data_IF_181400503661
#
_entry.id   IF_181400503661
#
_cell.length_a   1.000
_cell.length_b   1.000
_cell.length_c   1.000
_cell.angle_alpha   90.00
_cell.angle_beta   90.00
_cell.angle_gamma   90.00
#
_symmetry.space_group_name_H-M   'P 1'
#
loop_
_entity.id
_entity.type
_entity.pdbx_description
1 polymer ?
#
# COMPACT_ATOMS: atom_id res chain seq x y z
N UNK A 1 -5.18 30.80 3.87
CA UNK A 1 -5.42 29.49 4.31
C UNK A 1 -7.24 29.11 4.79
N UNK A 2 -7.77 29.16 3.40
CA UNK A 2 -9.23 28.09 3.33
C UNK A 2 -9.91 28.59 1.87
N UNK A 3 -9.08 28.02 0.79
CA UNK A 3 -9.81 27.29 -0.44
C UNK A 3 -8.67 25.58 0.12
N UNK A 4 -9.81 24.96 -1.22
CA UNK A 4 -9.63 23.53 -1.24
C UNK A 4 -9.58 22.34 -0.61
N UNK A 5 -11.18 22.42 0.21
CA UNK A 5 -11.73 21.28 0.89
C UNK A 5 -13.05 20.67 -0.20
N UNK A 6 -12.66 20.75 -1.50
CA UNK A 6 -13.83 20.27 -2.64
C UNK A 6 -12.81 19.71 -3.66
N UNK A 7 -11.70 20.22 -3.94
CA UNK A 7 -10.53 19.61 -5.11
C UNK A 7 -10.01 18.37 -4.33
N UNK A 8 -9.58 17.36 -5.39
CA UNK A 8 -9.27 16.08 -5.00
C UNK A 8 -7.97 16.37 -4.63
N UNK A 9 -7.16 15.60 -3.65
CA UNK A 9 -5.22 16.15 -2.69
C UNK A 9 -4.59 16.25 -4.03
N UNK A 10 -4.88 15.37 -5.17
CA UNK A 10 -3.79 15.59 -6.20
C UNK A 10 -3.95 16.32 -6.93
N UNK A 11 -4.91 17.59 -7.16
CA UNK A 11 -5.01 18.63 -8.27
C UNK A 11 -4.79 19.95 -6.93
N UNK A 12 -4.50 19.79 -5.46
CA UNK A 12 -4.01 21.11 -4.62
C UNK A 12 -2.06 20.80 -4.77
N UNK A 13 -1.83 19.29 -4.57
CA UNK A 13 -0.16 18.94 -5.27
C UNK A 13 -0.05 19.84 -6.40
N UNK A 14 -0.97 19.29 -7.57
CA UNK A 14 -0.42 20.14 -9.06
C UNK A 14 -0.44 21.64 -8.74
N UNK A 15 -1.54 22.14 -7.81
CA UNK A 15 -1.30 23.78 -8.07
C UNK A 15 -0.34 24.34 -6.90
N UNK A 16 -0.12 23.49 -6.17
CA UNK A 16 1.15 23.80 -5.33
C UNK A 16 2.25 23.98 -5.90
N UNK A 17 2.52 22.95 -6.81
CA UNK A 17 4.27 22.58 -7.73
C UNK A 17 3.84 23.41 -8.85
N UNK A 18 2.75 24.07 -9.79
CA UNK A 18 2.88 25.28 -10.58
C UNK A 18 3.33 26.67 -10.19
N UNK A 19 2.79 26.56 -8.64
CA UNK A 19 2.94 28.08 -7.91
C UNK A 19 4.48 28.08 -7.45
N UNK A 20 5.46 26.85 -7.51
CA UNK A 20 6.75 26.80 -6.94
C UNK A 20 7.81 27.48 -7.79
N UNK A 21 8.32 28.29 -7.78
CA UNK A 21 9.35 28.99 -8.86
C UNK A 21 10.93 28.47 -8.56
N UNK A 22 10.95 27.42 -7.94
CA UNK A 22 12.42 26.64 -8.07
C UNK A 22 12.37 25.86 -9.82
N UNK A 23 13.66 25.65 -10.18
CA UNK A 23 13.56 25.44 -11.62
C UNK A 23 13.79 23.92 -11.99
N UNK A 24 14.04 23.31 -11.05
CA UNK A 24 13.96 21.49 -11.20
C UNK A 24 12.77 20.59 -10.83
N UNK A 25 11.93 19.79 -11.73
CA UNK A 25 10.99 19.27 -11.51
C UNK A 25 11.07 18.55 -10.11
N UNK A 26 12.03 18.02 -9.51
CA UNK A 26 12.62 17.16 -8.28
C UNK A 26 12.03 18.22 -7.12
N UNK A 27 13.09 19.60 -7.56
CA UNK A 27 12.94 20.47 -6.41
C UNK A 27 11.75 20.77 -5.91
N UNK A 28 10.80 20.98 -6.65
CA UNK A 28 9.52 21.28 -6.92
C UNK A 28 8.28 20.42 -6.37
N UNK A 29 8.72 19.10 -6.71
CA UNK A 29 7.86 18.35 -6.15
C UNK A 29 8.38 18.06 -4.77
N UNK A 30 9.47 18.04 -4.40
CA UNK A 30 9.96 18.55 -2.77
C UNK A 30 9.46 19.27 -2.20
N UNK A 31 9.18 20.36 -2.13
CA UNK A 31 8.93 21.71 -1.94
C UNK A 31 7.55 21.56 -1.54
N UNK A 32 6.81 20.95 -2.72
CA UNK A 32 5.40 21.07 -2.77
C UNK A 32 4.82 19.63 -1.49
N UNK A 33 5.65 18.49 -1.46
CA UNK A 33 5.17 18.04 -0.26
C UNK A 33 5.55 18.22 0.65
N UNK A 34 6.83 19.06 1.14
CA UNK A 34 6.75 19.30 2.23
C UNK A 34 5.74 20.16 2.90
N UNK A 35 5.15 20.72 1.90
CA UNK A 35 4.07 21.65 1.81
C UNK A 35 2.16 20.59 2.91
N UNK A 36 2.24 19.60 2.11
CA UNK A 36 1.57 18.39 2.28
C UNK A 36 1.14 18.34 3.63
N UNK A 37 0.33 18.19 4.41
CA UNK A 37 0.36 17.35 6.02
C UNK A 37 -0.51 16.33 5.38
N UNK A 38 -0.10 15.38 5.54
CA UNK A 38 -1.13 14.16 5.43
C UNK A 38 -0.54 12.53 4.50
N UNK A 39 -0.75 11.37 4.07
CA UNK A 39 -0.54 10.22 3.64
C UNK A 39 -0.49 10.29 2.27
N UNK A 40 0.54 9.96 1.47
CA UNK A 40 0.58 9.83 0.29
C UNK A 40 1.49 8.93 -0.56
N UNK A 41 1.54 7.94 -1.60
CA UNK A 41 2.24 7.45 -2.26
C UNK A 41 1.85 7.87 -3.96
N UNK A 42 2.76 8.46 -4.68
CA UNK A 42 2.43 9.40 -5.56
C UNK A 42 3.08 9.08 -6.60
N UNK A 43 2.82 9.15 -7.70
CA UNK A 43 3.58 8.40 -9.84
C UNK A 43 3.13 9.59 -10.25
N UNK A 44 3.99 10.64 -10.27
CA UNK A 44 4.39 11.90 -11.76
C UNK A 44 4.52 11.28 -12.79
N UNK A 45 4.18 11.72 -13.81
CA UNK A 45 4.85 11.18 -15.41
C UNK A 45 4.46 12.76 -16.05
N UNK A 46 6.11 12.92 -15.94
CA UNK A 46 6.23 13.95 -17.29
C UNK A 46 6.90 13.88 -18.87
N UNK A 47 6.84 14.55 -19.93
CA UNK A 47 6.91 13.74 -21.06
C UNK A 47 8.43 12.96 -21.24
N UNK A 48 9.50 13.09 -20.49
CA UNK A 48 10.18 12.30 -20.20
C UNK A 48 11.11 11.42 -18.93
N UNK A 49 10.07 11.53 -17.49
CA UNK A 49 10.61 11.10 -16.72
C UNK A 49 8.83 10.93 -16.06
N UNK A 50 9.19 9.93 -15.28
CA UNK A 50 8.88 9.12 -13.87
C UNK A 50 9.27 9.32 -12.59
N UNK A 51 8.58 10.45 -11.87
CA UNK A 51 9.03 10.34 -10.74
C UNK A 51 7.59 10.41 -9.57
N UNK A 52 8.89 9.31 -8.59
CA UNK A 52 7.69 8.37 -7.51
C UNK A 52 8.04 9.02 -6.08
N UNK A 53 6.68 9.59 -5.71
CA UNK A 53 7.55 10.41 -4.16
C UNK A 53 6.38 9.48 -3.26
N UNK A 54 6.92 9.22 -2.03
CA UNK A 54 6.89 7.96 -0.59
C UNK A 54 6.59 9.02 0.53
N UNK A 55 5.23 9.22 0.98
CA UNK A 55 5.23 9.98 2.36
C UNK A 55 6.36 9.73 3.15
N UNK A 56 6.55 10.69 3.86
CA UNK A 56 7.94 10.30 5.22
C UNK A 56 7.77 9.38 6.33
N UNK A 57 6.07 8.61 6.44
CA UNK A 57 5.56 8.05 7.52
C UNK A 57 5.83 6.53 6.95
N UNK A 58 5.59 6.15 5.16
CA UNK A 58 5.47 5.63 4.18
C UNK A 58 3.83 4.78 5.12
N UNK A 59 2.72 5.68 5.30
CA UNK A 59 1.49 5.17 5.43
C UNK A 59 0.59 4.26 4.35
N UNK A 60 0.65 4.76 3.47
CA UNK A 60 0.34 3.89 1.89
C UNK A 60 1.39 3.15 1.53
N UNK A 61 1.10 1.91 1.24
CA UNK A 61 2.33 0.85 0.18
C UNK A 61 2.76 1.24 -0.87
N UNK A 62 3.82 1.22 -1.00
CA UNK A 62 4.41 1.67 -2.46
C UNK A 62 5.57 0.68 -2.31
N UNK A 63 5.61 -0.37 -4.04
CA UNK A 63 7.03 -0.79 -4.42
C UNK A 63 7.31 -1.00 -5.33
N UNK A 64 8.28 -1.01 -5.66
CA UNK A 64 9.02 -0.93 -7.13
C UNK A 64 9.16 -2.57 -7.44
N UNK A 65 8.88 -2.76 -9.03
CA UNK A 65 9.55 -4.22 -9.60
C UNK A 65 9.76 -3.79 -10.91
N UNK A 66 10.52 -5.01 -12.04
CA UNK A 66 11.23 -5.43 -12.93
C UNK A 66 9.97 -5.89 -13.67
N UNK A 67 10.06 -5.38 -15.41
CA UNK A 67 9.46 -5.80 -15.89
C UNK A 67 10.44 -7.04 -16.67
N UNK A 68 10.21 -7.85 -17.66
CA UNK A 68 10.91 -8.97 -18.19
C UNK A 68 11.68 -8.28 -19.42
N UNK A 69 11.07 -6.80 -19.97
CA UNK A 69 11.85 -6.24 -20.90
C UNK A 69 12.38 -4.63 -20.26
N UNK A 70 12.95 -5.08 -18.90
CA UNK A 70 13.81 -3.98 -17.91
C UNK A 70 12.34 -2.71 -17.84
N UNK A 71 11.67 -3.33 -17.86
CA UNK A 71 11.06 -1.34 -17.82
C UNK A 71 10.35 -1.87 -15.70
N UNK A 72 10.78 -0.47 -15.33
CA UNK A 72 10.33 -0.20 -14.11
C UNK A 72 8.86 -0.46 -13.83
N UNK A 73 8.17 -0.69 -13.01
CA UNK A 73 7.10 -0.77 -12.41
C UNK A 73 6.57 -0.31 -10.91
N UNK A 74 5.90 0.78 -10.71
CA UNK A 74 5.78 1.05 -9.41
C UNK A 74 4.07 0.51 -9.21
N UNK A 75 3.70 -0.39 -7.95
CA UNK A 75 2.25 -0.34 -7.81
C UNK A 75 1.98 -0.34 -5.92
N UNK A 76 1.01 -0.02 -5.51
CA UNK A 76 0.57 -0.30 -4.29
C UNK A 76 0.66 -1.52 -3.53
N UNK A 77 0.79 -2.62 -4.41
CA UNK A 77 0.36 -4.28 -3.70
C UNK A 77 1.12 -5.31 -4.67
N UNK A 78 1.82 -6.49 -3.82
CA UNK A 78 2.87 -7.25 -5.05
C UNK A 78 2.02 -7.94 -5.56
N UNK A 79 0.91 -8.29 -5.31
CA UNK A 79 -0.17 -8.95 -6.21
C UNK A 79 -0.22 -7.82 -7.60
N UNK A 80 -0.50 -6.64 -7.69
CA UNK A 80 -0.01 -6.04 -8.79
C UNK A 80 0.92 -6.21 -9.74
N UNK A 81 1.96 -6.73 -9.51
CA UNK A 81 3.12 -7.31 -10.17
C UNK A 81 2.98 -8.69 -10.64
N UNK A 82 2.71 -9.45 -9.80
CA UNK A 82 2.24 -11.14 -10.06
C UNK A 82 1.52 -11.29 -11.47
N UNK A 83 0.17 -10.29 -11.27
CA UNK A 83 -0.59 -9.95 -12.74
C UNK A 83 0.14 -9.80 -14.09
N UNK A 84 1.17 -8.73 -13.64
CA UNK A 84 1.87 -8.33 -15.28
C UNK A 84 2.83 -8.83 -15.15
N UNK A 85 3.16 -10.10 -14.73
CA UNK A 85 4.68 -10.76 -14.73
C UNK A 85 5.80 -10.10 -14.70
N UNK A 86 5.76 -8.70 -13.26
CA UNK A 86 6.83 -8.44 -13.14
C UNK A 86 7.84 -8.79 -11.93
N UNK A 87 8.61 -8.75 -11.64
CA UNK A 87 9.40 -9.35 -10.50
C UNK A 87 9.62 -8.35 -9.53
N UNK A 88 9.13 -8.64 -8.27
CA UNK A 88 9.40 -7.28 -7.18
C UNK A 88 10.85 -6.85 -6.86
N UNK A 89 10.94 -6.06 -7.23
CA UNK A 89 12.77 -5.33 -6.56
C UNK A 89 12.66 -5.75 -5.22
N UNK A 90 11.88 -4.34 -4.30
CA UNK A 90 11.87 -4.05 -2.87
C UNK A 90 10.74 -2.72 -2.75
N UNK A 91 10.80 -2.24 -2.09
CA UNK A 91 9.61 -1.09 -0.95
C UNK A 91 9.89 -0.24 -1.39
N UNK A 92 9.58 0.85 -1.69
CA UNK A 92 9.59 2.19 -1.69
C UNK A 92 10.02 2.88 -0.64
N UNK A 93 10.55 3.35 -0.11
CA UNK A 93 10.68 3.96 1.00
C UNK A 93 10.42 5.18 1.61
N UNK A 94 9.95 4.85 2.74
CA UNK A 94 9.49 6.59 3.58
C UNK A 94 10.54 8.06 3.17
N UNK A 95 9.80 8.67 2.78
CA UNK A 95 10.40 10.00 2.06
C UNK A 95 11.32 9.93 1.33
N UNK A 96 11.07 8.58 0.58
CA UNK A 96 12.48 8.41 -1.01
C UNK A 96 11.35 8.98 -2.15
N UNK A 97 12.49 9.46 -2.98
CA UNK A 97 11.74 10.49 -4.29
C UNK A 97 12.81 9.29 -5.28
N UNK A 98 11.99 8.52 -6.20
CA UNK A 98 12.61 7.96 -7.10
C UNK A 98 12.40 8.27 -8.66
N UNK A 99 13.20 8.76 -9.43
CA UNK A 99 13.32 9.58 -10.73
C UNK A 99 13.82 8.45 -11.70
N UNK A 100 12.87 8.31 -13.06
CA UNK A 100 13.01 7.17 -13.91
C UNK A 100 12.88 7.99 -15.19
N UNK A 101 14.25 7.71 -15.49
CA UNK A 101 14.30 8.47 -16.66
C UNK A 101 15.15 7.86 -17.79
N UNK A 102 15.25 7.90 -19.64
CA UNK A 102 16.24 7.30 -20.40
C UNK A 102 17.33 6.94 -19.91
N UNK A 103 17.98 7.53 -19.01
CA UNK A 103 19.28 7.44 -18.62
C UNK A 103 19.83 6.09 -17.41
N UNK A 104 18.64 5.85 -16.96
CA UNK A 104 18.44 5.27 -16.06
C UNK A 104 17.66 5.68 -14.56
N UNK A 105 17.42 5.26 -13.26
CA UNK A 105 16.77 5.33 -12.37
C UNK A 105 17.97 6.07 -11.04
N UNK A 106 17.09 6.57 -10.35
CA UNK A 106 17.65 7.46 -9.36
C UNK A 106 16.83 7.43 -8.18
N UNK A 107 17.52 7.72 -6.93
CA UNK A 107 16.84 7.26 -5.81
C UNK A 107 17.42 8.29 -4.89
N UNK A 108 16.38 9.04 -4.55
CA UNK A 108 17.17 10.35 -3.14
C UNK A 108 16.11 10.23 -2.40
N UNK A 109 16.35 10.77 -1.18
CA UNK A 109 15.86 11.07 0.26
C UNK A 109 15.59 12.36 1.33
N UNK A 110 14.46 12.69 1.17
CA UNK A 110 14.38 14.29 1.52
C UNK A 110 14.66 14.81 2.46
N UNK A 111 14.00 13.84 3.87
CA UNK A 111 14.47 14.11 4.99
C UNK A 111 14.82 12.87 5.60
N UNK A 112 15.45 13.26 7.04
CA UNK A 112 15.93 12.62 8.13
C UNK A 112 14.33 11.43 8.30
N UNK A 113 14.73 10.10 8.44
CA UNK A 113 13.63 9.07 8.39
C UNK A 113 12.73 9.09 9.98
N UNK A 114 11.81 9.54 9.81
CA UNK A 114 10.69 9.06 10.88
C UNK A 114 10.63 8.39 11.19
N UNK A 115 10.03 7.39 12.47
CA UNK A 115 9.51 6.44 12.45
C UNK A 115 8.69 6.19 11.48
N UNK A 116 8.60 4.55 10.78
CA UNK A 116 7.12 4.36 9.81
C UNK A 116 6.08 4.23 10.57
N UNK A 117 4.87 5.25 10.06
CA UNK A 117 3.77 4.98 10.76
C UNK A 117 2.39 4.32 9.76
N UNK A 118 3.14 2.74 9.28
CA UNK A 118 2.16 2.13 8.18
C UNK A 118 0.87 1.44 9.06
N UNK A 119 -0.24 1.65 7.56
CA UNK A 119 -1.51 1.36 7.87
C UNK A 119 -1.96 0.10 8.06
N UNK A 120 -2.07 0.08 8.99
CA UNK A 120 -2.46 -1.77 10.19
C UNK A 120 -3.53 -1.83 9.00
N UNK A 121 -4.84 -1.08 8.82
CA UNK A 121 -5.85 -1.43 7.52
C UNK A 121 -5.32 -1.87 6.39
N UNK A 122 -4.30 -1.88 5.97
CA UNK A 122 -3.67 -2.74 4.96
C UNK A 122 -3.59 -4.24 5.57
N UNK A 123 -3.26 -4.62 6.32
CA UNK A 123 -3.33 -5.76 6.87
C UNK A 123 -4.66 -6.62 7.68
N UNK A 124 -5.44 -5.80 7.78
CA UNK A 124 -7.02 -6.04 8.29
C UNK A 124 -8.13 -6.14 7.57
N UNK A 125 -8.16 -5.09 6.40
CA UNK A 125 -8.99 -5.45 5.27
C UNK A 125 -8.61 -5.05 3.39
N UNK A 126 -7.84 -3.82 3.28
CA UNK A 126 -7.66 -3.36 2.30
C UNK A 126 -6.99 -4.80 1.38
N UNK A 127 -5.67 -4.91 1.92
CA UNK A 127 -4.64 -5.66 0.84
C UNK A 127 -5.52 -6.99 0.71
N UNK A 128 -5.17 -7.59 -0.39
CA UNK A 128 -5.78 -8.48 -0.68
C UNK A 128 -4.94 -10.23 0.14
N UNK A 129 -4.99 -11.15 0.46
CA UNK A 129 -4.49 -12.21 0.78
C UNK A 129 -3.12 -12.72 0.12
N UNK A 130 -2.94 -12.57 -0.69
CA UNK A 130 -2.25 -12.78 -1.79
C UNK A 130 -0.73 -11.83 -1.95
N UNK A 131 -1.05 -10.79 -1.28
CA UNK A 131 -0.36 -9.47 -1.17
C UNK A 131 0.96 -9.80 -0.09
N UNK A 132 2.32 -9.47 -0.14
CA UNK A 132 2.82 -8.89 1.21
C UNK A 132 2.89 -7.21 1.00
N UNK A 133 2.60 -7.07 1.94
CA UNK A 133 2.69 -5.49 2.36
C UNK A 133 3.14 -5.43 4.04
N UNK A 134 4.14 -4.13 3.37
CA UNK A 134 5.22 -4.10 4.39
C UNK A 134 5.98 -4.87 5.07
N UNK A 135 6.67 -5.55 4.01
CA UNK A 135 6.82 -7.38 4.06
C UNK A 135 6.73 -8.05 4.83
N UNK A 136 5.18 -8.16 5.42
CA UNK A 136 4.48 -8.99 5.65
C UNK A 136 3.83 -9.52 4.74
N UNK A 137 3.57 -11.58 5.06
CA UNK A 137 2.36 -11.57 4.58
C UNK A 137 0.59 -11.03 4.76
N UNK A 138 -0.15 -10.99 4.17
CA UNK A 138 -1.62 -10.39 4.51
C UNK A 138 -2.54 -12.08 5.50
N UNK A 139 -2.00 -12.54 4.31
CA UNK A 139 -2.65 -14.19 4.43
C UNK A 139 -2.37 -14.51 5.59
N UNK A 140 -1.18 -14.39 5.89
CA UNK A 140 -0.62 -14.89 7.78
C UNK A 140 -1.10 -13.91 8.74
N UNK A 141 -1.18 -12.41 8.29
CA UNK A 141 -1.84 -11.38 9.04
C UNK A 141 -3.50 -11.91 9.34
N UNK A 142 -4.11 -11.98 8.95
CA UNK A 142 -5.37 -12.53 8.71
C UNK A 142 -5.53 -13.69 10.04
N UNK A 143 -4.95 -14.18 9.41
CA UNK A 143 -5.03 -15.74 10.11
C UNK A 143 -4.41 -15.87 11.62
N UNK A 144 -3.59 -15.02 11.77
CA UNK A 144 -2.92 -15.04 13.22
C UNK A 144 -4.06 -14.16 13.97
N UNK A 145 -4.75 -12.89 13.45
CA UNK A 145 -5.53 -12.42 14.39
C UNK A 145 -6.69 -12.67 14.95
N UNK A 146 -7.21 -13.55 14.16
CA UNK A 146 -8.03 -14.54 14.75
C UNK A 146 -8.15 -15.98 15.69
N UNK A 147 -6.87 -16.08 14.98
CA UNK A 147 -5.95 -17.09 15.87
C UNK A 147 -5.70 -16.46 17.60
N UNK A 148 -5.40 -15.25 17.41
CA UNK A 148 -5.51 -14.54 18.69
C UNK A 148 -7.16 -14.35 19.36
N UNK A 149 -8.16 -14.03 18.63
CA UNK A 149 -9.26 -14.04 18.72
C UNK A 149 -9.83 -15.59 19.15
N UNK A 150 -9.12 -16.20 19.06
CA UNK A 150 -10.14 -17.84 19.26
C UNK A 150 -9.53 -18.16 20.82
N UNK A 151 -8.26 -17.61 21.19
CA UNK A 151 -7.40 -17.46 22.27
C UNK A 151 -8.36 -16.62 23.41
N UNK A 152 -8.00 -15.65 22.99
CA UNK A 152 -8.77 -14.55 23.61
C UNK A 152 -10.33 -14.31 24.17
N UNK A 153 -10.99 -14.64 23.36
CA UNK A 153 -12.69 -15.25 23.31
C UNK A 153 -12.61 -16.27 22.55
N UNK A 154 -12.69 -17.47 23.22
CA UNK A 154 -13.36 -18.76 23.17
C UNK A 154 -14.98 -18.99 23.45
N UNK A 155 -15.54 -19.75 22.61
CA UNK A 155 -16.80 -19.57 22.59
C UNK A 155 -16.85 -21.27 22.22
N UNK A 156 -18.31 -22.07 22.89
CA UNK A 156 -18.68 -23.23 22.45
C UNK A 156 -20.11 -23.11 21.40
N UNK A 157 -19.16 -23.63 20.33
CA UNK A 157 -20.22 -23.77 19.34
C UNK A 157 -19.87 -25.10 18.32
N UNK A 158 -20.76 -25.16 17.42
CA UNK A 158 -20.83 -26.54 16.76
C UNK A 158 -20.30 -26.07 15.13
N UNK A 159 -19.94 -24.97 14.78
CA UNK A 159 -19.72 -24.65 13.34
C UNK A 159 -19.02 -23.11 13.51
N UNK A 160 -18.16 -22.38 12.47
CA UNK A 160 -17.20 -21.56 12.14
C UNK A 160 -17.68 -21.36 10.92
N UNK A 161 -18.47 -20.35 10.61
CA UNK A 161 -18.49 -19.61 9.64
C UNK A 161 -17.68 -18.25 8.97
N UNK A 162 -17.52 -18.02 7.46
CA UNK A 162 -16.69 -16.74 7.29
C UNK A 162 -17.83 -16.15 6.62
N UNK A 163 -17.72 -14.57 6.38
CA UNK A 163 -18.53 -13.95 5.70
C UNK A 163 -17.52 -13.72 4.48
N UNK A 164 -18.46 -13.81 3.36
CA UNK A 164 -17.34 -14.07 1.96
C UNK A 164 -17.68 -12.33 1.99
N UNK A 165 -16.10 -12.30 1.27
CA UNK A 165 -14.93 -13.28 0.36
C UNK A 165 -13.86 -13.19 1.42
N UNK A 166 -13.86 -11.27 1.95
CA UNK A 166 -12.64 -10.66 3.09
C UNK A 166 -12.34 -11.84 3.79
N UNK A 167 -13.78 -12.12 4.58
CA UNK A 167 -13.32 -13.02 5.84
C UNK A 167 -12.82 -14.57 5.92
N UNK A 168 -12.80 -14.90 5.02
CA UNK A 168 -12.27 -16.63 4.57
C UNK A 168 -11.16 -16.53 5.21
N UNK A 169 -9.92 -16.42 5.04
CA UNK A 169 -8.98 -16.82 5.69
C UNK A 169 -8.94 -16.18 7.53
N UNK A 170 -9.09 -15.15 7.99
CA UNK A 170 -9.62 -14.99 8.85
C UNK A 170 -10.18 -15.75 10.05
N UNK A 171 -11.35 -16.16 9.60
CA UNK A 171 -12.37 -17.76 9.88
C UNK A 171 -11.53 -18.92 10.12
N UNK A 172 -10.59 -19.27 9.00
CA UNK A 172 -9.80 -20.75 9.17
C UNK A 172 -8.89 -20.23 10.43
N UNK A 173 -8.45 -19.57 10.46
CA UNK A 173 -7.64 -19.31 11.80
C UNK A 173 -8.33 -19.35 12.93
N UNK A 174 -9.19 -18.94 13.33
CA UNK A 174 -10.21 -18.87 14.33
C UNK A 174 -10.73 -20.34 14.84
N UNK A 175 -11.22 -20.84 13.25
CA UNK A 175 -11.69 -22.35 13.18
C UNK A 175 -10.61 -23.54 13.87
N UNK A 176 -9.33 -22.96 12.86
CA UNK A 176 -8.14 -24.27 13.41
C UNK A 176 -7.60 -24.10 15.03
N UNK A 177 -7.41 -22.97 15.52
CA UNK A 177 -7.32 -22.65 17.02
C UNK A 177 -8.52 -23.14 18.05
N UNK A 178 -9.33 -22.87 17.61
CA UNK A 178 -10.87 -23.27 18.37
C UNK A 178 -11.18 -24.65 17.99
N UNK A 179 -10.38 -25.66 17.31
CA UNK A 179 -10.75 -26.82 16.93
C UNK A 179 -12.12 -27.03 16.87
N UNK A 180 -12.69 -26.48 15.93
CA UNK A 180 -13.79 -26.25 15.61
C UNK A 180 -14.30 -26.14 13.86
N UNK A 181 -15.01 -27.09 13.96
CA UNK A 181 -15.41 -27.09 11.81
C UNK A 181 -15.48 -25.91 11.29
N UNK A 182 -14.62 -25.60 10.45
CA UNK A 182 -14.92 -24.00 9.47
C UNK A 182 -15.76 -25.26 8.45
N UNK A 183 -16.70 -24.35 7.93
CA UNK A 183 -18.26 -24.49 7.02
C UNK A 183 -18.41 -23.13 6.18
N UNK A 184 -18.97 -23.39 4.44
CA UNK A 184 -18.68 -22.42 3.98
C UNK A 184 -20.14 -22.24 4.18
N UNK A 185 -20.74 -21.38 5.58
CA UNK A 185 -22.27 -21.09 5.44
C UNK A 185 -22.68 -20.12 4.41
N UNK A 186 -22.09 -19.52 4.41
CA UNK A 186 -22.44 -18.08 3.55
C UNK A 186 -21.91 -17.88 2.04
N UNK A 187 -22.51 -17.99 1.38
CA UNK A 187 -22.28 -17.72 -0.28
C UNK A 187 -22.58 -16.53 -0.52
N UNK A 188 -21.57 -15.97 -0.96
CA UNK A 188 -21.43 -14.07 -1.86
C UNK A 188 -22.54 -14.82 -3.12
N UNK A 189 -23.54 -13.59 -2.69
CA UNK A 189 -24.28 -13.61 -4.32
C UNK A 189 -23.93 -12.57 -5.36
N UNK A 190 -22.39 -13.01 -5.89
CA UNK A 190 -21.90 -12.26 -7.07
C UNK A 190 -21.74 -12.97 -8.16
N UNK A 191 -22.71 -12.56 -9.01
CA UNK A 191 -22.22 -12.79 -11.20
C UNK A 191 -21.06 -12.66 -11.05
#
# INVERSE_FOLDING_TARGET
MSFLSSIPPTKDLVFIYTRTPLCTLCIKLVDACEKIQGTYSIVFLTEDKLVVVHDPFGFCPLIMGRHSNDAVVFASKTCTLDLIKATYERKVFPNEVIVVEKNGLQSLYLMTHPQPKQCIFEHIYFALPNSVVFGKSVYNSHRQFREILATQSPVNCDVVIAVPNSGVVATLGYAAKARVPFQQGLISSTA
#
